data_IF_896855944918
#
_entry.id   IF_896855944918
#
_cell.length_a   1.000
_cell.length_b   1.000
_cell.length_c   1.000
_cell.angle_alpha   90.00
_cell.angle_beta   90.00
_cell.angle_gamma   90.00
#
_symmetry.space_group_name_H-M   'P 1'
#
loop_
_entity.id
_entity.type
_entity.pdbx_description
1 polymer ?
#
# COMPACT_ATOMS: atom_id res chain seq x y z
N UNK A 1 -26.61 -10.44 5.45
CA UNK A 1 -25.66 -9.82 6.68
C UNK A 1 -23.90 -10.22 6.77
N UNK A 2 -23.78 -10.55 6.49
CA UNK A 2 -22.17 -10.76 6.90
C UNK A 2 -21.38 -10.79 5.36
N UNK A 3 -21.68 -10.11 4.25
CA UNK A 3 -20.70 -9.55 3.15
C UNK A 3 -21.21 -8.03 3.28
N UNK A 4 -22.40 -7.38 4.45
CA UNK A 4 -21.73 -5.77 4.56
C UNK A 4 -20.87 -5.74 5.91
N UNK A 5 -20.54 -6.25 6.30
CA UNK A 5 -19.47 -6.14 7.80
C UNK A 5 -18.36 -6.35 7.37
N UNK A 6 -18.36 -7.57 5.87
CA UNK A 6 -16.70 -7.87 5.70
C UNK A 6 -15.96 -6.71 4.43
N UNK A 7 -16.69 -5.89 3.82
CA UNK A 7 -16.83 -4.80 3.44
C UNK A 7 -16.53 -3.46 3.88
N UNK A 8 -17.14 -2.98 5.02
CA UNK A 8 -16.71 -2.87 6.27
C UNK A 8 -15.39 -2.90 6.41
N UNK A 9 -14.99 -4.15 7.17
CA UNK A 9 -13.93 -4.33 7.34
C UNK A 9 -12.39 -4.12 6.31
N UNK A 10 -12.91 -4.24 5.36
CA UNK A 10 -11.63 -4.15 4.36
C UNK A 10 -11.81 -2.45 4.49
N UNK A 11 -12.38 -1.95 4.17
CA UNK A 11 -12.24 -0.37 4.37
C UNK A 11 -11.78 0.44 5.38
N UNK A 12 -11.96 -0.21 6.74
CA UNK A 12 -11.22 -0.15 8.16
C UNK A 12 -9.86 -0.18 8.35
N UNK A 13 -9.16 -1.34 7.80
CA UNK A 13 -8.35 -1.88 7.40
C UNK A 13 -7.55 -0.61 7.16
N UNK A 14 -7.82 -0.46 5.47
CA UNK A 14 -7.03 0.51 4.75
C UNK A 14 -6.80 1.91 5.51
N UNK A 15 -8.16 2.27 5.99
CA UNK A 15 -7.89 3.91 6.38
C UNK A 15 -6.92 3.76 8.58
N UNK A 16 -6.92 2.34 8.93
CA UNK A 16 -6.17 2.27 9.38
C UNK A 16 -4.83 1.95 9.50
N UNK A 17 -4.42 1.41 8.29
CA UNK A 17 -3.34 1.86 7.16
C UNK A 17 -2.35 2.75 7.20
N UNK A 18 -3.50 4.00 6.55
CA UNK A 18 -3.36 5.25 6.55
C UNK A 18 -2.80 5.62 8.18
N UNK A 19 -3.58 6.11 8.61
CA UNK A 19 -3.36 6.03 10.22
C UNK A 19 -2.30 5.77 11.19
N UNK A 20 -1.85 4.42 10.51
CA UNK A 20 -0.36 3.32 10.87
C UNK A 20 0.85 4.22 10.48
N UNK A 21 0.66 4.74 9.20
CA UNK A 21 2.01 5.41 8.34
C UNK A 21 1.92 6.55 8.72
N UNK A 22 1.15 7.20 8.97
CA UNK A 22 0.84 8.41 9.28
C UNK A 22 1.93 8.77 10.85
N UNK A 23 0.87 8.14 11.64
CA UNK A 23 1.61 8.11 12.78
C UNK A 23 3.17 7.47 13.74
N UNK A 24 3.69 6.36 12.55
CA UNK A 24 4.34 5.75 12.44
C UNK A 24 6.03 6.43 12.12
N UNK A 25 5.18 7.44 10.84
CA UNK A 25 6.23 8.14 10.07
C UNK A 25 6.61 9.52 10.18
N UNK A 26 5.07 9.72 10.21
CA UNK A 26 4.66 11.24 11.35
C UNK A 26 5.91 11.91 11.93
N UNK A 27 7.36 12.34 12.05
CA UNK A 27 7.29 12.98 13.17
C UNK A 27 6.63 14.70 13.72
N UNK A 28 7.15 14.77 14.83
CA UNK A 28 6.48 15.59 15.86
C UNK A 28 6.35 17.30 14.78
N UNK A 29 7.07 17.37 14.34
CA UNK A 29 7.81 18.47 13.69
C UNK A 29 6.81 18.82 12.24
N UNK A 30 6.73 17.83 11.69
CA UNK A 30 5.84 17.66 10.34
C UNK A 30 4.77 17.75 10.41
N UNK A 31 3.77 17.30 11.52
CA UNK A 31 2.35 17.28 11.69
C UNK A 31 1.84 18.60 11.87
N UNK A 32 2.69 19.55 11.79
CA UNK A 32 2.50 20.87 11.75
C UNK A 32 1.90 21.55 10.14
N UNK A 33 2.92 21.06 9.33
CA UNK A 33 2.93 21.68 8.19
C UNK A 33 2.28 21.19 6.67
N UNK A 34 1.22 19.68 7.46
CA UNK A 34 0.63 19.21 5.86
C UNK A 34 1.60 18.38 5.32
N UNK A 35 2.85 18.49 5.57
CA UNK A 35 3.75 17.45 4.98
C UNK A 35 3.23 15.58 5.00
N UNK A 36 2.84 15.44 6.73
CA UNK A 36 3.20 14.06 6.42
C UNK A 36 1.97 13.44 6.06
N UNK A 37 1.10 14.19 5.93
CA UNK A 37 -0.38 13.74 4.81
C UNK A 37 0.13 13.13 3.28
N UNK A 38 1.22 14.20 2.60
CA UNK A 38 1.38 13.78 1.21
C UNK A 38 2.54 13.10 1.21
N UNK A 39 3.16 12.58 2.61
CA UNK A 39 4.35 11.52 2.88
C UNK A 39 3.89 10.69 2.72
N UNK A 40 2.63 10.00 3.46
CA UNK A 40 1.71 8.91 3.97
C UNK A 40 1.14 8.74 2.68
N UNK A 41 0.72 9.28 2.10
CA UNK A 41 -0.07 9.29 0.48
C UNK A 41 0.77 8.44 -0.20
N UNK A 42 2.51 9.06 -0.48
CA UNK A 42 3.34 8.52 -1.42
C UNK A 42 3.68 7.20 -0.48
N UNK A 43 3.67 7.12 0.44
CA UNK A 43 4.46 5.60 1.14
C UNK A 43 2.79 4.16 0.92
N UNK A 44 2.12 4.61 1.07
CA UNK A 44 0.81 4.12 0.13
C UNK A 44 0.67 3.61 -1.28
N UNK A 45 0.80 4.51 -2.00
CA UNK A 45 1.61 4.57 -3.20
C UNK A 45 2.41 3.83 -3.80
N UNK A 46 3.24 4.19 -3.28
CA UNK A 46 4.83 3.31 -3.46
C UNK A 46 4.78 1.68 -2.99
N UNK A 47 4.36 1.47 -1.89
CA UNK A 47 4.21 -0.11 -1.43
C UNK A 47 3.02 -0.73 -2.87
N UNK A 48 1.76 0.13 -2.95
CA UNK A 48 1.33 -0.36 -4.26
C UNK A 48 1.76 -0.66 -5.97
N UNK A 49 2.59 0.34 -6.00
CA UNK A 49 3.11 0.42 -7.03
C UNK A 49 4.50 -1.05 -7.27
N UNK A 50 4.94 -1.27 -6.41
CA UNK A 50 6.12 -2.08 -5.73
C UNK A 50 5.26 -3.71 -5.80
N UNK A 51 3.99 -3.85 -5.72
CA UNK A 51 3.36 -5.01 -5.26
C UNK A 51 2.51 -5.26 -6.70
N UNK A 52 2.15 -4.00 -7.55
CA UNK A 52 1.80 -4.61 -8.87
C UNK A 52 2.92 -4.81 -9.44
N UNK A 53 4.09 -4.31 -9.59
CA UNK A 53 5.29 -4.75 -10.40
C UNK A 53 5.53 -6.11 -10.21
N UNK A 54 5.61 -6.62 -8.93
CA UNK A 54 5.74 -8.29 -8.05
C UNK A 54 4.59 -8.86 -9.30
N UNK A 55 3.56 -8.79 -8.68
CA UNK A 55 2.08 -8.61 -9.48
C UNK A 55 2.44 -9.25 -11.49
N UNK A 56 2.78 -8.52 -11.73
CA UNK A 56 3.62 -8.31 -13.31
C UNK A 56 4.04 -8.78 -13.92
N UNK A 57 5.32 -9.04 -12.89
CA UNK A 57 6.43 -10.02 -13.15
C UNK A 57 6.03 -11.36 -13.01
N UNK A 58 5.33 -11.78 -11.76
CA UNK A 58 5.26 -13.11 -12.02
C UNK A 58 4.16 -13.75 -12.84
N UNK A 59 2.89 -12.67 -13.55
CA UNK A 59 2.64 -12.92 -14.40
C UNK A 59 3.00 -13.32 -15.64
N UNK A 60 4.03 -12.39 -16.07
CA UNK A 60 4.95 -12.20 -17.05
C UNK A 60 5.56 -13.89 -17.02
N UNK A 61 6.25 -13.68 -16.27
CA UNK A 61 7.55 -14.54 -16.33
C UNK A 61 7.35 -16.20 -15.91
N UNK A 62 6.03 -16.03 -15.18
CA UNK A 62 6.08 -17.61 -14.61
C UNK A 62 4.47 -17.97 -15.63
N UNK A 63 3.51 -17.12 -15.90
CA UNK A 63 2.43 -17.82 -17.14
C UNK A 63 2.81 -17.57 -18.44
N UNK A 64 3.46 -16.00 -18.63
CA UNK A 64 3.43 -15.95 -20.34
C UNK A 64 5.05 -16.31 -20.68
N UNK A 65 5.92 -17.18 -19.78
CA UNK A 65 7.27 -17.41 -20.19
C UNK A 65 7.58 -16.23 -20.97
N UNK A 66 7.42 -14.47 -21.02
CA UNK A 66 8.33 -13.56 -21.12
C UNK A 66 8.79 -13.05 -20.43
N UNK A 67 10.09 -12.99 -20.81
CA UNK A 67 11.12 -12.70 -19.68
C UNK A 67 11.52 -10.78 -20.41
N UNK A 68 11.30 -10.54 -21.34
CA UNK A 68 11.82 -8.99 -21.79
C UNK A 68 10.53 -8.30 -22.52
N UNK A 69 9.66 -7.80 -21.63
CA UNK A 69 8.89 -6.71 -21.84
C UNK A 69 8.91 -5.47 -20.77
N UNK A 70 9.66 -5.41 -20.32
CA UNK A 70 10.61 -4.59 -19.52
C UNK A 70 10.24 -3.22 -19.68
N UNK A 71 10.82 -2.41 -20.84
CA UNK A 71 11.56 -0.88 -21.50
C UNK A 71 10.88 -0.35 -22.39
N UNK A 72 9.60 -1.05 -23.24
CA UNK A 72 9.15 -0.32 -23.97
C UNK A 72 8.09 0.26 -23.52
N UNK A 73 8.03 1.59 -23.19
CA UNK A 73 6.86 2.40 -23.00
C UNK A 73 6.02 2.41 -21.70
N UNK A 74 6.24 3.67 -21.32
CA UNK A 74 4.91 4.09 -20.19
C UNK A 74 5.25 3.26 -18.36
N UNK A 75 6.35 3.44 -18.78
CA UNK A 75 6.70 3.49 -16.68
C UNK A 75 6.39 4.37 -15.88
N UNK A 76 6.05 5.49 -16.17
CA UNK A 76 5.17 6.73 -15.82
C UNK A 76 3.65 6.74 -15.75
N UNK A 77 2.88 6.07 -15.90
CA UNK A 77 1.40 6.59 -16.40
C UNK A 77 0.79 5.35 -14.95
N UNK A 78 1.27 4.14 -14.59
CA UNK A 78 0.89 3.15 -13.50
C UNK A 78 1.58 4.04 -12.00
N UNK A 79 2.75 4.45 -11.88
CA UNK A 79 3.15 4.98 -10.45
C UNK A 79 2.20 6.44 -10.66
N UNK A 80 1.76 7.70 -11.90
CA UNK A 80 0.63 8.68 -11.54
C UNK A 80 -0.39 8.28 -10.88
N UNK A 81 -1.21 6.84 -11.89
CA UNK A 81 -2.41 6.23 -11.18
C UNK A 81 -2.48 6.44 -10.16
N UNK A 82 -1.36 5.44 -9.31
CA UNK A 82 -1.65 5.30 -7.70
C UNK A 82 -1.43 6.08 -7.15
N UNK A 83 -0.48 7.83 -7.63
CA UNK A 83 -0.05 8.35 -6.72
C UNK A 83 -1.70 9.59 -6.32
N UNK A 84 -2.09 9.79 -7.98
CA UNK A 84 -3.32 10.60 -8.06
C UNK A 84 -4.48 9.71 -7.17
N UNK A 85 -4.28 8.53 -7.22
CA UNK A 85 -5.92 8.00 -7.04
C UNK A 85 -5.63 8.23 -5.39
N UNK A 86 -4.77 7.96 -4.71
CA UNK A 86 -4.42 7.64 -3.08
C UNK A 86 -4.87 9.43 -2.71
N UNK A 87 -4.26 10.40 -3.10
CA UNK A 87 -4.18 11.72 -3.15
C UNK A 87 -5.06 12.04 -3.18
N UNK A 88 -6.47 11.68 -4.31
CA UNK A 88 -7.66 12.04 -4.69
C UNK A 88 -8.75 11.45 -3.10
N UNK A 89 -8.48 10.15 -3.16
CA UNK A 89 -9.13 9.31 -1.94
C UNK A 89 -9.13 9.57 -0.84
N UNK A 90 -7.89 10.28 -0.25
CA UNK A 90 -7.51 10.93 0.89
C UNK A 90 -7.80 12.38 1.45
N UNK A 91 -7.71 13.02 0.33
CA UNK A 91 -8.15 14.60 0.35
C UNK A 91 -9.66 15.01 0.24
N UNK A 92 -10.39 13.89 -0.62
CA UNK A 92 -11.59 14.43 -0.64
C UNK A 92 -12.75 14.09 0.31
N UNK A 93 -13.82 15.23 0.73
CA UNK A 93 -14.37 15.63 1.31
C UNK A 93 -13.47 15.52 3.07
N UNK A 94 -12.12 15.84 3.07
CA UNK A 94 -11.04 15.92 4.38
C UNK A 94 -10.95 14.25 5.23
N UNK A 95 -11.20 13.45 3.84
CA UNK A 95 -11.34 12.16 4.21
C UNK A 95 -10.43 11.56 5.63
N UNK A 96 -8.82 12.22 5.05
CA UNK A 96 -7.58 11.96 6.25
C UNK A 96 -7.82 12.32 7.72
N UNK A 97 -8.30 13.80 7.85
CA UNK A 97 -9.01 13.86 9.18
C UNK A 97 -9.87 13.00 9.90
N UNK A 98 -11.28 12.75 9.56
CA UNK A 98 -11.69 11.77 10.16
C UNK A 98 -11.14 10.94 10.12
N UNK A 99 -10.50 9.45 9.44
CA UNK A 99 -9.55 8.91 9.86
C UNK A 99 -8.63 9.05 10.94
N UNK A 100 -7.98 10.22 11.15
CA UNK A 100 -7.43 10.71 12.24
C UNK A 100 -7.74 10.75 13.49
N UNK A 101 -8.96 11.51 13.26
CA UNK A 101 -10.10 11.30 14.59
C UNK A 101 -10.59 10.42 15.09
N UNK A 102 -10.79 9.52 14.03
CA UNK A 102 -11.77 8.31 14.18
C UNK A 102 -10.71 7.28 15.10
N UNK A 103 -9.63 6.95 14.14
CA UNK A 103 -8.78 6.23 15.36
C UNK A 103 -7.86 6.77 16.45
N UNK A 104 -7.88 7.73 16.75
CA UNK A 104 -7.19 8.94 17.87
C UNK A 104 -7.90 8.52 18.85
N UNK A 105 -8.89 8.12 18.87
CA UNK A 105 -10.29 7.97 19.82
C UNK A 105 -9.84 6.57 20.73
N UNK A 106 -9.63 5.57 19.62
CA UNK A 106 -9.23 3.80 20.07
C UNK A 106 -8.56 3.72 20.52
N UNK A 107 -8.78 2.92 21.69
CA UNK A 107 -7.67 2.22 22.70
C UNK A 107 -6.76 1.66 22.11
N UNK A 108 -5.35 1.07 22.78
CA UNK A 108 -4.22 0.39 22.30
C UNK A 108 -4.76 -0.82 21.40
N UNK A 109 -5.43 -1.66 22.52
CA UNK A 109 -6.14 -2.75 22.33
C UNK A 109 -7.38 -3.04 21.30
N UNK A 110 -7.43 -2.07 20.80
CA UNK A 110 -8.75 -2.19 19.60
C UNK A 110 -7.86 -2.01 18.47
N UNK A 111 -6.39 -1.19 18.22
CA UNK A 111 -5.99 -0.95 16.97
C UNK A 111 -4.73 -2.31 16.89
N UNK A 112 -4.51 -2.93 17.85
CA UNK A 112 -3.35 -3.95 17.08
C UNK A 112 -3.95 -5.08 16.43
N UNK A 113 -4.65 -5.43 16.28
CA UNK A 113 -5.02 -6.62 15.51
C UNK A 113 -4.83 -5.61 14.02
N UNK A 114 -4.92 -4.47 13.78
CA UNK A 114 -4.82 -3.55 12.56
C UNK A 114 -4.07 -3.46 12.43
N UNK A 115 -2.60 -2.61 13.93
CA UNK A 115 -1.28 -2.73 13.61
C UNK A 115 -0.51 -3.74 13.19
N UNK A 116 -0.88 -5.41 13.82
CA UNK A 116 -0.16 -6.64 13.10
C UNK A 116 -0.56 -6.78 12.00
N UNK A 117 -1.65 -6.46 11.23
CA UNK A 117 -1.66 -6.63 9.79
C UNK A 117 -1.35 -5.93 9.11
N UNK A 118 -1.15 -4.43 9.09
CA UNK A 118 -0.50 -3.23 8.54
C UNK A 118 1.03 -3.68 8.61
N UNK A 119 1.85 -4.39 9.54
CA UNK A 119 3.21 -4.92 9.55
C UNK A 119 3.07 -6.09 9.02
N UNK A 120 2.19 -7.07 9.19
CA UNK A 120 2.51 -8.36 8.05
C UNK A 120 2.44 -7.84 6.37
N UNK A 121 1.52 -7.20 5.76
CA UNK A 121 1.17 -6.39 4.54
C UNK A 121 2.64 -5.81 4.21
N UNK A 122 3.08 -5.00 4.81
CA UNK A 122 4.45 -4.51 4.67
C UNK A 122 5.65 -5.16 4.11
N UNK A 123 5.74 -6.64 4.88
CA UNK A 123 6.75 -7.55 4.89
C UNK A 123 6.44 -8.36 4.20
N UNK A 124 5.40 -8.71 3.93
CA UNK A 124 4.92 -9.69 2.54
C UNK A 124 4.83 -9.20 1.15
N UNK A 125 4.81 -7.95 1.33
CA UNK A 125 5.04 -6.84 0.20
C UNK A 125 6.45 -7.04 -0.42
N UNK A 126 7.62 -6.91 0.69
CA UNK A 126 8.84 -6.76 0.35
C UNK A 126 9.17 -7.96 0.03
N UNK A 127 9.12 -9.32 1.06
CA UNK A 127 9.06 -10.53 0.85
C UNK A 127 8.84 -10.71 -0.69
N UNK A 128 7.81 -10.66 -1.25
CA UNK A 128 7.07 -10.99 -2.47
C UNK A 128 7.51 -9.97 -3.62
N UNK A 129 8.35 -8.67 -3.62
CA UNK A 129 9.02 -8.04 -4.94
C UNK A 129 10.79 -8.71 -4.46
N UNK A 130 10.93 -8.97 -3.31
CA UNK A 130 12.22 -10.27 -3.21
C UNK A 130 12.71 -10.94 -3.87
N UNK A 131 11.53 -11.65 -3.95
CA UNK A 131 11.13 -13.03 -4.07
C UNK A 131 11.08 -13.31 -5.72
N UNK A 132 10.08 -12.10 -6.29
CA UNK A 132 10.18 -11.77 -8.06
C UNK A 132 11.45 -11.36 -8.70
N UNK A 133 11.98 -10.74 -8.05
CA UNK A 133 12.86 -10.24 -8.36
C UNK A 133 14.72 -11.14 -8.49
N UNK A 134 14.48 -12.25 -7.18
CA UNK A 134 15.31 -13.09 -7.32
C UNK A 134 14.81 -14.58 -8.09
N UNK A 135 13.37 -14.59 -8.28
CA UNK A 135 13.23 -15.56 -9.37
C UNK A 135 12.95 -15.03 -11.19
N UNK A 136 13.44 -14.15 -11.37
CA UNK A 136 13.11 -13.77 -12.62
C UNK A 136 14.78 -13.57 -13.01
N UNK A 137 15.44 -12.86 -12.12
CA UNK A 137 16.75 -13.05 -12.04
C UNK A 137 17.43 -14.39 -12.45
N UNK A 138 17.28 -15.41 -12.01
CA UNK A 138 17.76 -16.48 -11.65
C UNK A 138 17.04 -17.49 -12.75
N UNK A 139 16.16 -17.05 -13.63
CA UNK A 139 15.24 -17.65 -14.25
C UNK A 139 14.76 -19.08 -13.52
N UNK A 140 14.47 -19.32 -12.72
CA UNK A 140 13.38 -19.98 -11.66
C UNK A 140 12.63 -19.55 -11.79
N UNK A 141 11.99 -20.97 -12.98
CA UNK A 141 10.55 -21.27 -12.45
C UNK A 141 9.76 -22.53 -11.33
N UNK A 142 8.61 -21.85 -11.18
CA UNK A 142 8.13 -22.45 -9.91
C UNK A 142 6.95 -23.72 -10.76
N UNK A 143 6.89 -24.10 -11.06
CA UNK A 143 6.09 -25.00 -12.52
C UNK A 143 6.55 -24.72 -13.64
#
# INVERSE_FOLDING_TARGET
MQYITHQIGKIMWFHYFFYFLYNHYGKPKWKEQNIPFFSTVLGIAALQIINFAAVKDFILFHLLNSRNLYFKNDTFIVPTVFIAFNFWYFWHGTRYKHILKQFNNRTKEEKQPYRIVSWIYIVVSILFVILMGYTVRNNIKWW
#
